data_IF_765191683724
#
_entry.id   IF_765191683724
#
_cell.length_a   1.000
_cell.length_b   1.000
_cell.length_c   1.000
_cell.angle_alpha   90.00
_cell.angle_beta   90.00
_cell.angle_gamma   90.00
#
_symmetry.space_group_name_H-M   'P 1'
#
loop_
_entity.id
_entity.type
_entity.pdbx_description
1 polymer ?
#
# COMPACT_ATOMS: atom_id res chain seq x y z
N UNK A 1 -11.53 -5.80 -4.69
CA UNK A 1 -11.34 -6.58 -4.16
C UNK A 1 -10.72 -5.47 -2.62
N UNK A 2 -10.90 -6.30 -1.30
CA UNK A 2 -10.52 -5.04 -0.15
C UNK A 2 -9.25 -5.84 0.38
N UNK A 3 -8.58 -4.93 0.61
CA UNK A 3 -7.74 -5.24 1.64
C UNK A 3 -7.90 -5.43 3.55
N UNK A 4 -7.30 -6.30 3.96
CA UNK A 4 -7.79 -6.64 5.48
C UNK A 4 -6.16 -6.34 6.39
N UNK A 5 -6.28 -5.97 7.56
CA UNK A 5 -5.56 -5.89 8.65
C UNK A 5 -4.91 -7.34 8.38
N UNK A 6 -3.76 -6.74 8.71
CA UNK A 6 -2.88 -8.78 8.53
C UNK A 6 -2.10 -9.29 7.66
N UNK A 7 -2.57 -8.46 5.97
CA UNK A 7 -2.52 -9.19 4.85
C UNK A 7 -1.10 -8.79 4.41
N UNK A 8 -0.29 -9.97 3.69
CA UNK A 8 0.81 -8.95 3.17
C UNK A 8 1.09 -8.66 1.72
N UNK A 9 1.48 -7.80 1.42
CA UNK A 9 1.30 -7.03 0.44
C UNK A 9 2.79 -6.23 0.06
N UNK A 10 2.79 -6.33 -1.99
CA UNK A 10 3.54 -5.88 -2.42
C UNK A 10 3.45 -4.59 -2.97
N UNK A 11 4.45 -3.55 -2.80
CA UNK A 11 4.38 -2.35 -3.69
C UNK A 11 4.74 -2.85 -5.19
N UNK A 12 4.30 -2.84 -6.06
CA UNK A 12 4.07 -3.75 -7.53
C UNK A 12 4.34 -2.34 -8.33
N UNK A 13 3.81 -1.62 -8.36
CA UNK A 13 3.65 -0.38 -8.92
C UNK A 13 3.86 1.06 -8.56
N UNK A 14 4.12 2.60 -9.10
CA UNK A 14 4.37 3.72 -8.31
C UNK A 14 2.78 3.92 -8.68
N UNK A 15 2.19 5.11 -7.85
CA UNK A 15 0.88 5.66 -7.75
C UNK A 15 0.81 6.14 -9.07
N UNK A 16 -0.51 5.82 -9.72
CA UNK A 16 -1.20 6.82 -10.23
C UNK A 16 -1.03 8.44 -10.62
N UNK A 17 -0.86 8.93 -9.07
CA UNK A 17 -0.67 10.44 -8.20
C UNK A 17 0.59 10.75 -8.95
N UNK A 18 0.93 11.43 -9.59
CA UNK A 18 2.25 12.13 -10.31
C UNK A 18 3.23 12.74 -8.80
N UNK A 19 2.56 12.93 -7.85
CA UNK A 19 2.69 13.77 -6.76
C UNK A 19 3.80 12.49 -5.97
N UNK A 20 3.36 11.23 -5.51
CA UNK A 20 3.63 10.11 -5.15
C UNK A 20 5.08 9.51 -5.79
N UNK A 21 4.90 9.26 -7.41
CA UNK A 21 6.38 8.46 -7.98
C UNK A 21 7.35 8.97 -7.58
N UNK A 22 7.89 10.11 -7.12
CA UNK A 22 9.53 10.15 -6.74
C UNK A 22 9.59 9.41 -4.87
N UNK A 23 8.13 9.45 -4.43
CA UNK A 23 8.25 9.10 -3.61
C UNK A 23 8.31 7.45 -3.03
N UNK A 24 7.63 6.51 -3.87
CA UNK A 24 6.80 5.94 -4.21
C UNK A 24 8.05 4.71 -4.94
N UNK A 25 9.06 5.31 -6.00
CA UNK A 25 10.16 4.85 -6.64
C UNK A 25 10.84 4.14 -5.81
N UNK A 26 11.61 4.16 -3.89
CA UNK A 26 12.16 3.80 -3.75
C UNK A 26 11.28 2.76 -2.65
N UNK A 27 9.91 2.63 -3.12
CA UNK A 27 9.46 1.54 -2.16
C UNK A 27 8.76 0.56 -3.19
N UNK A 28 8.96 0.54 -4.60
CA UNK A 28 8.57 -0.17 -5.71
C UNK A 28 9.25 -1.81 -5.30
N UNK A 29 8.86 -3.03 -5.34
CA UNK A 29 9.28 -4.19 -5.02
C UNK A 29 9.51 -4.48 -3.54
N UNK A 30 8.89 -3.74 -2.50
CA UNK A 30 9.44 -3.72 -1.31
C UNK A 30 7.88 -4.62 -0.91
N UNK A 31 8.00 -5.59 0.28
CA UNK A 31 7.01 -6.28 1.07
C UNK A 31 6.49 -5.33 2.04
N UNK A 32 5.05 -5.65 2.24
CA UNK A 32 4.69 -4.99 3.76
C UNK A 32 3.46 -5.53 4.02
N UNK A 33 3.22 -5.24 4.78
CA UNK A 33 1.68 -5.78 5.71
C UNK A 33 0.84 -4.65 6.48
N UNK A 34 -0.23 -5.09 5.66
CA UNK A 34 -1.35 -4.06 6.06
C UNK A 34 -1.73 -3.72 7.82
N UNK A 35 -1.26 -2.83 8.14
CA UNK A 35 -1.42 -2.61 9.20
C UNK A 35 -3.00 -1.64 9.83
N UNK A 36 -3.42 -1.22 8.76
CA UNK A 36 -4.81 -0.57 8.82
C UNK A 36 -5.40 -0.23 7.48
N UNK A 37 -6.29 -0.74 7.07
CA UNK A 37 -6.76 -0.82 5.43
C UNK A 37 -7.77 0.01 5.63
N UNK A 38 -8.06 1.54 6.47
CA UNK A 38 -8.57 2.38 6.79
C UNK A 38 -10.02 2.31 5.59
N UNK A 39 -10.49 1.47 6.32
CA UNK A 39 -12.00 1.24 5.14
C UNK A 39 -13.30 1.78 5.57
N UNK A 40 -12.95 3.30 6.24
CA UNK A 40 -13.72 4.58 5.77
C UNK A 40 -14.48 4.62 4.94
N UNK A 41 -15.31 4.18 4.49
CA UNK A 41 -16.67 4.04 3.53
C UNK A 41 -15.79 3.57 1.63
N UNK A 42 -15.75 2.50 1.37
CA UNK A 42 -15.79 2.08 -0.06
C UNK A 42 -14.90 3.50 -1.29
N UNK A 43 -14.14 3.94 -0.60
CA UNK A 43 -13.70 4.89 -1.03
C UNK A 43 -11.89 4.37 -1.87
N UNK A 44 -12.34 4.33 -3.43
CA UNK A 44 -11.25 3.68 -3.91
C UNK A 44 -10.27 5.08 -3.40
N UNK A 45 -9.34 6.41 -3.13
CA UNK A 45 -8.78 7.06 -2.50
C UNK A 45 -8.39 7.03 -1.54
N UNK A 46 -9.28 6.13 -0.85
CA UNK A 46 -8.31 5.69 0.76
C UNK A 46 -6.91 5.47 0.66
N UNK A 47 -6.38 6.10 1.77
CA UNK A 47 -5.04 5.72 1.83
C UNK A 47 -4.67 4.28 2.81
N UNK A 48 -4.15 3.42 2.70
CA UNK A 48 -4.05 2.29 3.45
C UNK A 48 -2.64 2.20 4.83
N UNK A 49 -2.83 2.34 5.91
CA UNK A 49 -1.76 2.11 6.36
C UNK A 49 -0.71 0.76 6.15
N UNK A 50 0.29 0.85 5.46
CA UNK A 50 1.04 -0.41 5.18
C UNK A 50 2.50 -0.25 6.10
N UNK A 51 2.78 -1.20 7.00
CA UNK A 51 4.20 -1.04 7.51
C UNK A 51 4.83 -2.17 6.30
N UNK A 52 5.85 -1.25 5.79
CA UNK A 52 6.79 -1.59 4.52
C UNK A 52 8.23 -2.27 5.06
N UNK A 53 8.86 -3.11 4.96
CA UNK A 53 10.20 -3.63 5.42
C UNK A 53 11.18 -2.49 5.40
N UNK A 54 11.94 -2.64 6.47
CA UNK A 54 12.87 -1.21 6.55
C UNK A 54 12.74 -0.08 6.23
N UNK A 55 11.69 0.32 6.45
CA UNK A 55 10.73 1.96 5.87
C UNK A 55 9.94 2.00 7.12
N UNK A 56 9.15 1.33 7.86
CA UNK A 56 8.38 1.17 8.72
C UNK A 56 6.70 1.57 8.60
N UNK A 57 5.97 1.82 9.20
CA UNK A 57 4.42 2.64 8.63
C UNK A 57 3.84 3.40 7.71
N UNK A 58 3.90 3.19 6.49
CA UNK A 58 3.50 4.16 5.67
C UNK A 58 2.17 4.17 5.14
N UNK A 59 1.35 5.36 4.80
CA UNK A 59 -0.28 5.41 4.56
C UNK A 59 0.35 5.54 2.75
N UNK A 60 -0.12 4.06 2.32
CA UNK A 60 -0.05 4.28 0.87
C UNK A 60 -1.66 3.88 0.01
N UNK A 61 -1.75 4.28 -1.26
CA UNK A 61 -2.54 4.03 -1.63
C UNK A 61 -3.00 2.23 -2.55
N UNK A 62 -3.82 2.36 -2.29
CA UNK A 62 -4.55 0.70 -2.62
C UNK A 62 -4.06 0.43 -4.08
N UNK A 63 -3.81 1.24 -5.08
CA UNK A 63 -3.73 0.99 -6.45
C UNK A 63 -2.89 0.05 -6.49
N UNK A 64 -1.42 0.79 -5.86
CA UNK A 64 -0.04 0.40 -5.52
C UNK A 64 0.23 -1.36 -5.13
N UNK A 65 -0.47 -1.32 -4.26
CA UNK A 65 -0.56 -2.77 -2.96
C UNK A 65 -0.73 -3.70 -4.07
N UNK A 66 -0.09 -5.10 -3.81
CA UNK A 66 -0.81 -5.76 -4.22
C UNK A 66 -0.59 -7.36 -3.38
N UNK A 67 -1.48 -8.21 -3.00
CA UNK A 67 -1.37 -9.11 -2.17
C UNK A 67 -0.51 -10.15 -2.86
N UNK A 68 0.23 -10.00 -1.82
CA UNK A 68 1.23 -11.49 -2.05
C UNK A 68 0.98 -13.29 -1.83
N UNK A 69 -0.33 -13.17 -1.01
CA UNK A 69 -0.93 -14.37 -0.29
C UNK A 69 -1.89 -14.94 -1.49
N UNK A 70 -1.65 -16.15 -1.80
CA UNK A 70 -2.60 -16.95 -2.61
C UNK A 70 -3.74 -17.45 -1.35
#
# INVERSE_FOLDING_TARGET
MVFQRGQKVKVYQPSTDESWRPYMDRFVGLHGIITDPDTTINDPDALMEVSLDKKGTHRLPQDCLRLIDD
#
